data_IF_841785048291
#
_entry.id   IF_841785048291
#
_cell.length_a   1.000
_cell.length_b   1.000
_cell.length_c   1.000
_cell.angle_alpha   90.00
_cell.angle_beta   90.00
_cell.angle_gamma   90.00
#
_symmetry.space_group_name_H-M   'P 1'
#
loop_
_entity.id
_entity.type
_entity.pdbx_description
1 polymer ?
#
# COMPACT_ATOMS: atom_id res chain seq x y z
N UNK A 1 -12.98 -8.67 20.72
CA UNK A 1 -13.64 -7.17 20.52
C UNK A 1 -12.07 -6.76 21.69
N UNK A 2 -11.37 -5.75 20.74
CA UNK A 2 -10.16 -5.69 21.19
C UNK A 2 -10.54 -4.74 22.20
N UNK A 3 -9.72 -4.14 23.06
CA UNK A 3 -9.75 -3.00 24.04
C UNK A 3 -8.74 -1.93 23.44
N UNK A 4 -10.20 -1.57 23.06
CA UNK A 4 -9.46 0.31 22.27
C UNK A 4 -8.86 1.33 23.35
N UNK A 5 -9.22 1.31 24.62
CA UNK A 5 -8.19 2.58 25.79
C UNK A 5 -7.11 1.86 25.83
N UNK A 6 -6.54 0.79 25.57
CA UNK A 6 -5.19 -0.13 25.62
C UNK A 6 -4.27 0.61 24.33
N UNK A 7 -5.22 0.27 22.83
CA UNK A 7 -4.87 0.90 21.75
C UNK A 7 -4.14 2.46 21.75
N UNK A 8 -5.55 2.85 22.14
CA UNK A 8 -5.63 4.76 21.84
C UNK A 8 -4.05 4.48 22.99
N UNK A 9 -4.09 4.20 23.97
CA UNK A 9 -2.39 4.53 25.19
C UNK A 9 -1.32 3.95 24.44
N UNK A 10 -1.35 2.77 23.35
CA UNK A 10 -0.45 2.47 23.23
C UNK A 10 0.13 3.40 21.80
N UNK A 11 -0.57 4.36 21.19
CA UNK A 11 -0.54 4.98 20.14
C UNK A 11 0.33 6.67 20.84
N UNK A 12 -0.31 6.90 21.84
CA UNK A 12 -0.39 8.37 22.31
C UNK A 12 1.24 9.19 21.97
N UNK A 13 2.23 8.20 21.79
CA UNK A 13 3.48 9.04 21.65
C UNK A 13 3.80 7.99 19.89
N UNK A 14 3.48 7.45 19.12
CA UNK A 14 3.55 7.23 18.24
C UNK A 14 3.27 7.86 16.82
N UNK A 15 4.72 8.82 15.86
CA UNK A 15 4.42 9.73 15.13
C UNK A 15 3.83 8.13 13.72
N UNK A 16 3.81 7.24 13.45
CA UNK A 16 3.95 6.57 11.91
C UNK A 16 3.09 5.13 12.40
N UNK A 17 1.94 4.67 12.06
CA UNK A 17 1.30 3.33 12.32
C UNK A 17 1.71 2.51 10.63
N UNK A 18 2.22 1.35 11.03
CA UNK A 18 2.25 0.56 10.20
C UNK A 18 2.03 -0.81 10.13
N UNK A 19 0.82 -1.24 9.33
CA UNK A 19 0.39 -2.26 9.81
C UNK A 19 0.80 -3.61 8.97
N UNK A 20 1.22 -4.82 9.47
CA UNK A 20 1.84 -5.80 8.64
C UNK A 20 0.95 -7.05 8.91
N UNK A 21 -0.74 -6.74 9.42
CA UNK A 21 -1.27 -8.25 9.53
C UNK A 21 -1.86 -8.63 7.99
N UNK A 22 -1.77 -9.96 8.49
CA UNK A 22 -1.81 -11.21 7.57
C UNK A 22 -3.45 -11.28 7.70
N UNK A 23 -4.08 -12.03 6.61
CA UNK A 23 -5.61 -11.96 6.09
C UNK A 23 -6.60 -11.48 6.98
N UNK A 24 -6.29 -12.76 8.18
CA UNK A 24 -7.63 -12.19 8.83
C UNK A 24 -7.64 -11.09 9.71
N UNK A 25 -6.40 -10.44 9.71
CA UNK A 25 -5.95 -9.45 10.32
C UNK A 25 -6.38 -7.73 10.03
N UNK A 26 -6.90 -8.24 8.18
CA UNK A 26 -7.48 -6.71 7.50
C UNK A 26 -9.05 -6.28 8.24
N UNK A 27 -9.79 -6.79 8.91
CA UNK A 27 -11.05 -6.18 9.04
C UNK A 27 -10.74 -5.66 10.78
N UNK A 28 -9.87 -6.19 11.85
CA UNK A 28 -9.45 -5.55 12.70
C UNK A 28 -9.03 -4.28 12.59
N UNK A 29 -8.53 -3.89 11.32
CA UNK A 29 -7.49 -2.56 11.30
C UNK A 29 -8.78 -1.44 11.41
N UNK A 30 -9.85 -1.78 11.10
CA UNK A 30 -10.98 -0.60 11.42
C UNK A 30 -10.86 -0.08 13.34
N UNK A 31 -10.47 -0.76 14.08
CA UNK A 31 -10.04 -0.48 15.12
C UNK A 31 -8.55 0.22 15.43
N UNK A 32 -8.05 0.34 14.36
CA UNK A 32 -6.86 1.21 14.28
C UNK A 32 -7.17 2.45 14.11
N UNK A 33 -7.91 2.40 12.93
CA UNK A 33 -8.28 3.60 12.09
C UNK A 33 -8.92 4.60 13.01
N UNK A 34 -9.97 3.91 14.19
CA UNK A 34 -10.71 4.69 15.14
C UNK A 34 -9.85 4.93 16.31
N UNK A 35 -8.94 3.89 16.39
CA UNK A 35 -8.30 4.80 17.60
C UNK A 35 -7.08 5.92 17.39
N UNK A 36 -6.69 5.45 16.19
CA UNK A 36 -5.49 6.25 15.04
C UNK A 36 -6.40 8.54 15.52
N UNK A 37 -7.62 8.20 15.24
CA UNK A 37 -8.55 9.95 15.32
C UNK A 37 -8.47 10.40 16.43
N UNK A 38 -7.83 9.36 17.66
CA UNK A 38 -7.71 10.29 19.26
C UNK A 38 -6.48 10.28 19.25
N UNK A 39 -5.68 10.08 18.61
CA UNK A 39 -4.01 10.16 18.60
C UNK A 39 -3.06 11.02 17.91
N UNK A 40 -1.84 11.10 18.14
CA UNK A 40 -1.36 12.20 17.45
C UNK A 40 -0.44 11.31 15.91
N UNK A 41 -1.23 10.26 16.09
CA UNK A 41 -0.18 9.63 14.88
C UNK A 41 -0.53 10.53 13.76
N UNK A 42 1.13 11.01 12.53
CA UNK A 42 0.90 11.66 11.46
C UNK A 42 0.85 10.82 9.91
N UNK A 43 1.04 9.34 9.86
CA UNK A 43 0.76 8.87 8.73
C UNK A 43 0.41 7.62 9.64
N UNK A 44 -0.64 6.87 8.68
CA UNK A 44 -1.08 5.15 8.94
C UNK A 44 -0.60 4.40 7.27
N UNK A 45 -0.06 3.59 7.65
CA UNK A 45 0.28 2.34 6.34
C UNK A 45 -0.72 1.14 6.84
N UNK A 46 -1.79 0.94 6.08
CA UNK A 46 -2.63 -0.01 6.52
C UNK A 46 -1.97 -1.23 5.69
N UNK A 47 -2.50 -2.30 6.03
CA UNK A 47 -2.04 -3.89 5.46
C UNK A 47 -2.07 -3.86 3.87
N UNK A 48 -1.66 -3.86 3.05
CA UNK A 48 -1.22 -3.62 1.48
C UNK A 48 0.06 -4.19 1.42
N UNK A 49 0.46 -5.11 1.17
CA UNK A 49 1.91 -5.35 0.59
C UNK A 49 1.92 -6.42 -0.62
N UNK A 50 0.38 -6.17 -1.51
CA UNK A 50 0.02 -6.74 -2.63
C UNK A 50 0.13 -6.28 -4.34
N UNK A 51 0.55 -7.27 -5.08
CA UNK A 51 0.35 -6.80 -6.66
C UNK A 51 -1.20 -6.52 -6.89
N UNK A 52 -1.11 -4.74 -7.29
CA UNK A 52 -2.46 -4.54 -8.16
C UNK A 52 -2.74 -4.71 -9.37
N UNK A 53 -3.27 -5.81 -9.86
CA UNK A 53 -3.62 -5.96 -11.25
C UNK A 53 -5.01 -5.45 -11.56
N UNK A 54 -4.75 -5.17 -12.63
CA UNK A 54 -6.03 -4.48 -13.32
C UNK A 54 -7.23 -5.34 -13.67
N UNK A 55 -6.47 -6.75 -14.01
CA UNK A 55 -7.37 -7.49 -14.36
C UNK A 55 -8.17 -8.35 -12.88
N UNK A 56 -9.28 -8.62 -13.39
CA UNK A 56 -10.19 -9.18 -12.32
C UNK A 56 -9.66 -10.60 -11.94
N UNK A 57 -8.79 -10.95 -11.15
CA UNK A 57 -8.64 -11.84 -10.44
C UNK A 57 -9.35 -12.38 -9.72
N UNK A 58 -9.09 -13.82 -8.76
CA UNK A 58 -10.33 -14.66 -7.67
C UNK A 58 -9.83 -13.75 -6.22
N UNK A 59 -8.78 -13.37 -6.22
CA UNK A 59 -8.53 -12.23 -4.83
C UNK A 59 -9.17 -11.23 -5.06
N UNK A 60 -9.68 -10.67 -6.03
CA UNK A 60 -11.03 -9.31 -5.65
C UNK A 60 -11.49 -8.80 -4.46
N UNK A 61 -12.28 -10.42 -3.95
CA UNK A 61 -12.59 -9.94 -1.98
C UNK A 61 -11.89 -9.20 -1.38
N UNK A 62 -10.38 -10.37 -1.32
CA UNK A 62 -9.06 -9.53 -0.13
C UNK A 62 -9.13 -8.38 -0.81
N UNK A 63 -9.05 -7.95 -1.89
CA UNK A 63 -8.29 -6.31 -2.56
C UNK A 63 -9.15 -5.76 -2.01
N UNK A 64 -10.87 -5.54 -2.83
CA UNK A 64 -11.74 -4.71 -2.00
C UNK A 64 -12.03 -4.95 0.05
N UNK A 65 -11.48 -5.55 0.66
CA UNK A 65 -11.43 -5.25 1.64
C UNK A 65 -9.97 -4.36 2.13
N UNK A 66 -9.22 -4.48 1.33
CA UNK A 66 -8.16 -3.94 2.22
C UNK A 66 -8.28 -2.01 1.49
N UNK A 67 -9.17 -2.33 -0.21
CA UNK A 67 -9.36 -0.54 -0.61
C UNK A 67 -10.31 -0.38 0.49
N UNK A 68 -11.13 -1.11 0.82
CA UNK A 68 -12.04 -0.46 1.70
C UNK A 68 -11.60 0.06 3.51
N UNK A 69 -10.37 -0.32 3.57
CA UNK A 69 -9.47 -0.12 4.89
C UNK A 69 -8.76 1.23 4.21
N UNK A 70 -8.22 1.59 3.15
CA UNK A 70 -7.76 2.42 2.70
C UNK A 70 -8.40 3.83 2.43
N UNK A 71 -9.39 3.70 2.27
CA UNK A 71 -10.56 4.41 1.86
C UNK A 71 -11.32 4.85 3.12
N UNK A 72 -11.66 3.80 4.39
CA UNK A 72 -11.70 4.17 5.63
C UNK A 72 -11.09 4.90 6.63
N UNK A 73 -9.35 5.11 6.01
CA UNK A 73 -8.81 5.92 7.04
C UNK A 73 -9.08 7.04 6.24
N UNK A 74 -8.13 7.56 5.08
CA UNK A 74 -9.06 8.60 4.38
C UNK A 74 -9.94 9.56 4.47
N UNK A 75 -11.41 9.07 4.48
CA UNK A 75 -12.77 9.42 4.98
C UNK A 75 -12.35 9.83 6.45
N UNK A 76 -11.73 9.02 7.05
CA UNK A 76 -11.18 9.66 8.86
C UNK A 76 -10.69 10.94 9.11
N UNK A 77 -10.07 11.39 7.40
CA UNK A 77 -9.25 12.59 7.37
C UNK A 77 -7.66 12.15 8.13
N UNK A 78 -7.67 10.75 8.14
CA UNK A 78 -6.08 9.91 8.52
C UNK A 78 -5.19 10.68 7.41
N UNK A 79 -3.95 10.89 7.05
CA UNK A 79 -2.70 11.02 6.24
C UNK A 79 -2.42 9.41 6.04
N UNK A 80 -2.37 9.13 5.09
CA UNK A 80 -2.42 7.55 4.36
C UNK A 80 -1.72 7.17 3.46
N UNK A 81 -0.55 6.28 3.39
CA UNK A 81 -0.31 5.96 2.06
C UNK A 81 -0.21 4.31 1.87
N UNK A 82 0.09 3.52 1.19
CA UNK A 82 0.28 2.01 0.71
C UNK A 82 1.65 1.67 0.07
N UNK A 83 2.59 1.04 0.94
CA UNK A 83 3.40 0.43 -0.28
C UNK A 83 2.91 -0.78 -1.03
N UNK A 84 3.14 -1.34 -2.26
CA UNK A 84 3.09 -1.99 -2.95
C UNK A 84 4.34 -2.89 -3.42
N UNK A 85 5.11 -3.64 -2.78
CA UNK A 85 6.69 -3.98 -3.18
C UNK A 85 6.27 -5.14 -4.56
N UNK A 86 5.09 -5.69 -4.93
CA UNK A 86 4.84 -6.79 -5.90
C UNK A 86 5.38 -7.63 -5.14
N UNK A 87 5.64 -8.58 -5.89
CA UNK A 87 5.98 -10.12 -5.50
C UNK A 87 7.28 -10.42 -4.91
N UNK A 88 7.06 -11.00 -3.91
CA UNK A 88 8.30 -10.91 -2.75
C UNK A 88 9.02 -12.30 -3.49
N UNK A 89 10.54 -12.19 -3.64
CA UNK A 89 11.37 -12.70 -4.01
C UNK A 89 11.35 -14.54 -3.75
N UNK A 90 10.84 -14.43 -2.18
CA UNK A 90 10.49 -16.10 -1.81
C UNK A 90 8.91 -16.56 -2.67
N UNK A 91 8.03 -15.65 -2.90
CA UNK A 91 6.71 -16.00 -3.09
C UNK A 91 6.81 -16.23 -4.65
N UNK A 92 7.37 -15.52 -5.50
CA UNK A 92 7.69 -15.52 -6.83
C UNK A 92 8.52 -16.68 -7.45
N UNK A 93 9.46 -17.18 -6.55
CA UNK A 93 10.93 -18.38 -7.47
C UNK A 93 9.91 -19.73 -7.31
N UNK A 94 8.47 -19.50 -6.44
CA UNK A 94 7.84 -21.17 -6.55
C UNK A 94 6.86 -21.14 -7.83
N UNK A 95 6.34 -19.73 -8.23
CA UNK A 95 5.89 -19.56 -9.39
C UNK A 95 6.71 -19.63 -10.98
N UNK A 96 7.94 -20.00 -10.36
CA UNK A 96 8.74 -20.66 -11.61
C UNK A 96 8.97 -21.75 -12.93
N UNK A 97 7.42 -21.99 -13.29
CA UNK A 97 6.79 -22.51 -14.98
C UNK A 97 5.80 -21.69 -15.23
N UNK A 98 6.07 -20.90 -15.92
CA UNK A 98 5.68 -20.06 -17.44
C UNK A 98 4.68 -19.28 -16.58
N UNK A 99 5.78 -18.08 -16.37
CA UNK A 99 5.39 -16.39 -16.43
C UNK A 99 5.84 -15.30 -17.90
N UNK A 100 5.00 -14.39 -17.93
CA UNK A 100 5.05 -13.58 -19.28
C UNK A 100 6.07 -13.05 -19.28
N UNK A 101 6.91 -12.60 -17.73
CA UNK A 101 8.25 -12.13 -17.88
C UNK A 101 9.36 -12.15 -18.57
N UNK A 102 9.20 -13.96 -18.67
CA UNK A 102 10.45 -14.43 -19.85
C UNK A 102 10.02 -14.63 -21.30
N UNK A 103 8.93 -13.88 -21.34
CA UNK A 103 8.66 -14.08 -23.07
C UNK A 103 9.10 -12.45 -23.24
N UNK A 104 8.94 -11.75 -22.22
CA UNK A 104 9.40 -10.10 -22.52
C UNK A 104 10.36 -9.63 -22.41
N UNK A 105 11.62 -10.39 -21.78
CA UNK A 105 13.16 -10.44 -21.61
C UNK A 105 13.68 -11.37 -23.01
N UNK A 106 13.02 -11.80 -23.53
CA UNK A 106 13.46 -12.65 -24.99
C UNK A 106 12.91 -11.86 -26.29
N UNK A 107 11.83 -10.86 -26.58
CA UNK A 107 11.40 -10.08 -27.18
C UNK A 107 11.83 -8.82 -27.57
N UNK A 108 13.02 -8.29 -26.29
CA UNK A 108 13.39 -7.00 -26.48
C UNK A 108 15.15 -7.31 -25.89
N UNK A 109 15.63 -8.38 -25.97
CA UNK A 109 16.80 -8.23 -25.55
C UNK A 109 17.46 -7.78 -23.95
N UNK A 110 16.73 -7.29 -23.05
CA UNK A 110 16.87 -7.00 -22.22
C UNK A 110 17.19 -7.80 -21.03
N UNK A 111 18.56 -7.64 -20.01
CA UNK A 111 18.45 -8.32 -19.03
C UNK A 111 17.59 -8.42 -17.95
N UNK A 112 17.09 -9.52 -17.69
CA UNK A 112 15.90 -10.37 -16.64
C UNK A 112 16.11 -9.63 -15.80
N UNK A 113 17.56 -9.21 -15.11
CA UNK A 113 17.65 -8.01 -13.87
C UNK A 113 17.55 -6.64 -13.85
N UNK A 114 17.82 -6.21 -14.79
CA UNK A 114 17.91 -4.98 -15.15
C UNK A 114 15.92 -4.02 -15.24
N UNK A 115 15.49 -5.16 -15.71
CA UNK A 115 13.90 -4.89 -15.15
C UNK A 115 13.54 -5.09 -13.66
N UNK A 116 13.64 -5.66 -12.95
CA UNK A 116 13.59 -6.12 -11.62
C UNK A 116 14.25 -4.83 -10.90
N UNK A 117 14.77 -3.83 -10.91
CA UNK A 117 15.66 -2.87 -10.35
C UNK A 117 14.64 -1.75 -10.61
N UNK A 118 14.45 -1.45 -12.27
CA UNK A 118 13.77 -0.33 -12.63
C UNK A 118 12.71 0.13 -11.91
N UNK A 119 11.61 -0.79 -11.50
CA UNK A 119 10.39 -0.67 -11.39
C UNK A 119 10.03 -0.36 -9.88
N UNK A 120 11.37 -0.60 -9.24
CA UNK A 120 11.53 -0.13 -7.88
C UNK A 120 11.70 1.77 -7.37
N UNK A 121 12.30 1.90 -8.79
CA UNK A 121 12.63 3.68 -8.48
C UNK A 121 11.54 4.31 -8.44
N UNK A 122 10.91 3.60 -9.89
CA UNK A 122 10.00 4.42 -10.38
C UNK A 122 8.41 5.52 -9.84
N UNK A 123 8.42 4.52 -8.99
CA UNK A 123 7.04 4.77 -7.49
C UNK A 123 7.68 5.31 -6.48
N UNK A 124 9.24 6.00 -6.23
CA UNK A 124 9.75 7.17 -5.69
C UNK A 124 9.93 8.43 -6.06
N UNK A 125 9.54 8.75 -7.09
CA UNK A 125 10.06 10.34 -7.90
C UNK A 125 8.81 11.30 -8.81
N UNK A 126 7.92 10.67 -7.85
CA UNK A 126 6.55 11.45 -8.01
C UNK A 126 5.39 12.12 -7.09
N UNK A 127 6.38 13.25 -6.11
CA UNK A 127 5.27 13.98 -5.27
C UNK A 127 6.34 14.68 -4.93
N UNK A 128 7.09 15.86 -6.18
CA UNK A 128 7.82 17.07 -6.02
C UNK A 128 7.70 17.66 -6.89
N UNK A 129 6.39 18.30 -7.27
CA UNK A 129 6.42 19.58 -7.81
C UNK A 129 5.41 20.73 -7.21
N UNK A 130 4.82 21.53 -6.42
CA UNK A 130 3.99 22.24 -5.81
C UNK A 130 4.24 23.60 -6.94
N UNK A 131 3.03 23.99 -7.15
CA UNK A 131 2.85 25.54 -8.01
C UNK A 131 2.98 25.86 -8.75
N UNK A 132 1.35 26.64 -9.73
CA UNK A 132 1.30 28.09 -9.44
C UNK A 132 -0.22 28.13 -9.88
N UNK A 133 -0.61 29.32 -9.08
CA UNK A 133 -2.34 30.12 -9.99
C UNK A 133 -1.71 31.07 -10.57
N UNK A 134 -3.03 31.58 -11.47
CA UNK A 134 -2.80 32.88 -12.08
C UNK A 134 -3.76 33.81 -11.60
N UNK A 135 -3.99 34.82 -11.02
CA UNK A 135 -4.96 35.58 -10.90
C UNK A 135 -4.42 36.29 -12.33
N UNK A 136 -5.83 36.93 -13.16
CA UNK A 136 -5.65 38.21 -13.38
C UNK A 136 -7.00 38.29 -14.14
N UNK A 137 -7.19 39.92 -13.79
CA UNK A 137 -8.92 40.23 -13.97
C UNK A 137 -8.69 41.29 -15.35
N UNK A 138 -9.47 41.26 -16.31
CA UNK A 138 -9.86 42.28 -17.24
C UNK A 138 -10.97 42.11 -17.98
#
# INVERSE_FOLDING_TARGET
MGDQDALIAAMENIDVVISLVGHEGIQPQYNLIDAITHTNVKLFIPSDLAYRSEEPDLRVRVREAKDKIEQAARDAGIPTTVILPGNLVESSVTVGRESPMMQFSEAFGIDPWLVSGCLAAISLETDQNSQESPRENE
#
